data_IF_108950465000
#
_entry.id   IF_108950465000
#
_cell.length_a   1.000
_cell.length_b   1.000
_cell.length_c   1.000
_cell.angle_alpha   90.00
_cell.angle_beta   90.00
_cell.angle_gamma   90.00
#
_symmetry.space_group_name_H-M   'P 1'
#
loop_
_entity.id
_entity.type
_entity.pdbx_description
1 polymer ?
#
# COMPACT_ATOMS: atom_id res chain seq x y z
N UNK A 1 11.03 -8.44 4.98
CA UNK A 1 9.67 -8.59 5.36
C UNK A 1 8.48 -9.10 4.90
N UNK A 2 7.57 -10.11 5.40
CA UNK A 2 6.84 -10.68 4.93
C UNK A 2 5.55 -10.52 4.33
N UNK A 3 4.95 -10.66 3.60
CA UNK A 3 3.74 -9.94 2.65
C UNK A 3 2.58 -9.91 4.17
N UNK A 4 2.29 -10.77 5.16
CA UNK A 4 1.39 -10.57 6.34
C UNK A 4 2.03 -9.00 6.68
N UNK A 5 3.70 -9.14 7.04
CA UNK A 5 3.79 -7.97 7.96
C UNK A 5 3.44 -6.84 7.24
N UNK A 6 4.14 -6.64 5.78
CA UNK A 6 3.71 -5.54 4.91
C UNK A 6 2.69 -5.38 4.85
N UNK A 7 1.46 -6.13 4.30
CA UNK A 7 0.27 -5.38 4.57
C UNK A 7 -0.37 -5.09 5.47
N UNK A 8 -0.30 -5.57 6.76
CA UNK A 8 0.01 -5.37 8.09
C UNK A 8 0.26 -4.27 8.19
N UNK A 9 1.58 -3.46 8.33
CA UNK A 9 1.26 -2.41 8.51
C UNK A 9 0.75 -1.26 7.80
N UNK A 10 0.85 -1.98 6.21
CA UNK A 10 0.55 -0.68 5.57
C UNK A 10 -1.07 -0.19 5.79
N UNK A 11 -2.29 -1.60 6.23
CA UNK A 11 -3.31 -1.23 6.49
C UNK A 11 -3.34 -0.51 7.40
N UNK A 12 -2.29 -0.66 8.49
CA UNK A 12 -2.60 -0.11 10.13
C UNK A 12 -2.43 1.80 9.73
N UNK A 13 -1.43 2.17 9.12
CA UNK A 13 -1.05 2.99 8.78
C UNK A 13 -2.10 4.06 7.88
N UNK A 14 -2.48 3.28 6.73
CA UNK A 14 -3.43 3.61 5.84
C UNK A 14 -5.27 4.43 6.98
N UNK A 15 -5.42 3.37 7.66
CA UNK A 15 -6.36 3.05 8.34
C UNK A 15 -6.58 4.60 9.14
N UNK A 16 -5.43 4.95 9.60
CA UNK A 16 -5.69 6.20 10.53
C UNK A 16 -5.66 7.50 9.35
N UNK A 17 -6.04 6.86 8.42
CA UNK A 17 -6.22 8.69 7.64
C UNK A 17 -6.98 8.36 7.11
N UNK A 18 -7.23 7.06 6.28
CA UNK A 18 -8.51 6.60 5.23
C UNK A 18 -9.98 5.95 5.61
N UNK A 19 -10.60 5.82 4.62
CA UNK A 19 -11.54 5.22 5.30
C UNK A 19 -11.50 3.32 5.65
N UNK A 20 -12.20 2.68 5.90
CA UNK A 20 -12.46 1.02 5.88
C UNK A 20 -11.93 0.65 4.71
N UNK A 21 -12.68 1.29 3.66
CA UNK A 21 -12.84 0.91 2.64
C UNK A 21 -12.17 1.30 1.49
N UNK A 22 -11.39 2.39 1.33
CA UNK A 22 -10.44 2.68 0.55
C UNK A 22 -9.16 1.89 1.20
N UNK A 23 -8.86 1.58 2.67
CA UNK A 23 -7.84 1.14 3.25
C UNK A 23 -8.15 -0.68 2.40
N UNK A 24 -9.17 -1.24 2.50
CA UNK A 24 -9.14 -2.36 1.72
C UNK A 24 -9.16 -2.59 0.55
N UNK A 25 -9.38 -1.21 -0.32
CA UNK A 25 -8.83 -1.52 -1.68
C UNK A 25 -7.43 -1.64 -2.02
N UNK A 26 -6.87 -0.92 -1.12
CA UNK A 26 -5.34 -0.34 -1.25
C UNK A 26 -4.33 -1.69 -1.24
N UNK A 27 -5.21 -2.00 0.12
CA UNK A 27 -4.28 -3.57 0.86
C UNK A 27 -4.00 -4.92 -0.11
N UNK A 28 -5.72 -4.33 -0.99
CA UNK A 28 -6.22 -5.73 -1.76
C UNK A 28 -4.85 -5.40 -2.72
N UNK A 29 -5.10 -4.31 -3.54
CA UNK A 29 -4.32 -4.17 -4.43
C UNK A 29 -2.30 -4.53 -4.21
N UNK A 30 -2.45 -3.84 -3.45
CA UNK A 30 -1.07 -4.26 -2.56
C UNK A 30 -0.50 -5.87 -2.60
N UNK A 31 -1.32 -6.48 -1.96
CA UNK A 31 -1.75 -8.11 -2.19
C UNK A 31 -1.58 -8.38 -3.12
N UNK A 32 -2.30 -7.69 -4.19
CA UNK A 32 -2.26 -8.74 -5.90
C UNK A 32 -0.36 -8.73 -6.57
N UNK A 33 0.35 -7.46 -5.96
CA UNK A 33 1.69 -7.39 -6.38
C UNK A 33 2.55 -8.52 -5.70
N UNK A 34 2.40 -8.86 -4.32
CA UNK A 34 2.85 -10.17 -3.89
C UNK A 34 2.86 -11.04 -4.94
N UNK A 35 0.86 -12.03 -5.14
CA UNK A 35 0.65 -12.76 -5.83
C UNK A 35 1.43 -12.84 -7.25
N UNK A 36 1.62 -11.44 -7.94
CA UNK A 36 2.36 -11.61 -9.46
C UNK A 36 3.86 -11.79 -8.75
N UNK A 37 4.16 -10.85 -7.85
CA UNK A 37 5.75 -11.39 -7.53
C UNK A 37 5.85 -12.96 -7.26
N UNK A 38 5.34 -13.50 -6.86
CA UNK A 38 4.98 -15.21 -6.32
C UNK A 38 5.26 -15.95 -7.96
N UNK A 39 4.39 -15.61 -8.58
CA UNK A 39 4.00 -16.63 -9.98
C UNK A 39 5.57 -16.10 -10.85
N UNK A 40 5.67 -14.89 -10.62
CA UNK A 40 7.52 -14.46 -11.26
C UNK A 40 8.45 -15.34 -10.22
N UNK A 41 8.50 -16.16 -9.02
CA UNK A 41 9.25 -17.07 -8.92
C UNK A 41 10.09 -15.71 -7.57
N UNK A 42 9.93 -14.67 -7.38
CA UNK A 42 10.20 -13.75 -6.44
C UNK A 42 10.03 -13.44 -4.88
N UNK A 43 10.56 -13.56 -4.20
CA UNK A 43 10.49 -14.05 -2.80
C UNK A 43 9.73 -12.97 -2.49
N UNK A 44 8.77 -12.58 -1.23
CA UNK A 44 7.76 -11.70 -0.87
C UNK A 44 8.83 -10.98 0.08
N UNK A 45 10.29 -10.89 0.29
CA UNK A 45 11.10 -10.00 0.70
C UNK A 45 11.70 -8.97 -0.26
N UNK A 46 11.60 -9.58 -2.05
CA UNK A 46 12.00 -8.89 -2.81
C UNK A 46 10.94 -7.75 -3.40
N UNK A 47 9.79 -8.13 -3.23
CA UNK A 47 8.66 -7.45 -3.94
C UNK A 47 8.56 -6.53 -2.85
N UNK A 48 8.69 -6.87 -1.45
CA UNK A 48 8.41 -5.62 -0.57
C UNK A 48 9.51 -4.43 -0.61
N UNK A 49 11.10 -4.89 -1.24
CA UNK A 49 11.65 -4.03 -0.98
C UNK A 49 11.50 -3.22 -2.69
N UNK A 50 11.07 -3.69 -3.43
CA UNK A 50 10.99 -2.97 -4.47
C UNK A 50 9.48 -2.43 -4.65
N UNK A 51 8.56 -2.20 -4.09
CA UNK A 51 7.58 -1.27 -3.14
C UNK A 51 8.06 -0.38 -2.45
N UNK A 52 9.23 -0.80 -1.68
CA UNK A 52 9.73 0.33 -0.62
C UNK A 52 9.05 0.34 0.68
N UNK A 53 8.83 1.23 1.70
CA UNK A 53 8.54 0.84 3.38
C UNK A 53 6.98 0.82 3.02
N UNK A 54 6.38 0.12 4.18
CA UNK A 54 4.55 0.36 3.93
C UNK A 54 4.43 1.91 4.63
N UNK A 55 5.32 2.33 5.60
CA UNK A 55 5.61 3.53 5.83
C UNK A 55 5.54 4.87 4.61
N UNK A 56 6.37 4.52 3.85
CA UNK A 56 6.09 5.42 3.07
C UNK A 56 5.44 5.62 1.96
N UNK A 57 4.92 4.32 1.63
CA UNK A 57 3.20 4.47 1.13
C UNK A 57 2.33 4.76 1.80
N UNK A 58 2.26 4.87 2.75
CA UNK A 58 1.35 5.34 3.60
C UNK A 58 0.85 6.81 3.24
N UNK A 59 2.33 7.26 3.63
CA UNK A 59 2.54 8.74 3.50
C UNK A 59 2.21 9.44 2.09
N UNK A 60 2.80 8.42 0.92
CA UNK A 60 2.47 9.02 -0.54
C UNK A 60 0.64 8.80 -0.43
N UNK A 61 0.52 7.47 -0.32
CA UNK A 61 -1.29 7.59 -0.65
C UNK A 61 -1.89 8.29 0.01
N UNK A 62 -2.14 8.08 1.19
CA UNK A 62 -2.73 9.02 2.08
C UNK A 62 -3.12 10.47 1.72
N UNK A 63 -1.49 11.03 1.31
CA UNK A 63 -1.31 12.12 1.19
C UNK A 63 -2.10 12.40 -0.34
N UNK A 64 -2.04 11.79 -1.63
CA UNK A 64 -2.98 11.61 -2.95
C UNK A 64 -4.11 11.86 -2.49
N UNK A 65 -4.93 10.90 -1.79
CA UNK A 65 -6.50 10.77 -1.43
C UNK A 65 -6.74 12.02 -0.74
N UNK A 66 -5.71 12.51 0.44
CA UNK A 66 -6.17 13.50 1.21
C UNK A 66 -6.50 15.01 0.11
N UNK A 67 -5.31 14.96 -0.61
CA UNK A 67 -5.10 16.70 -1.82
C UNK A 67 -5.94 16.61 -2.58
N UNK A 68 -6.89 15.47 -3.20
CA UNK A 68 -7.31 14.83 -4.03
C UNK A 68 -8.14 15.75 -4.90
N UNK A 69 -9.12 16.45 -3.82
CA UNK A 69 -10.24 16.82 -4.60
C UNK A 69 -9.77 18.43 -4.51
N UNK A 70 -9.49 19.06 -3.47
CA UNK A 70 -9.35 20.24 -3.74
C UNK A 70 -8.19 21.09 -4.33
N UNK A 71 -7.46 20.13 -4.19
CA UNK A 71 -6.22 20.55 -5.27
C UNK A 71 -5.82 20.30 -6.67
N UNK A 72 -6.79 20.61 -6.84
CA UNK A 72 -6.60 20.70 -8.49
C UNK A 72 -7.23 21.68 -8.80
N UNK A 73 -6.63 22.07 -9.45
CA UNK A 73 -6.51 22.79 -9.50
C UNK A 73 -6.84 23.25 -11.02
N UNK A 74 -6.83 23.46 -11.06
CA UNK A 74 -6.95 23.62 -11.93
C UNK A 74 -6.79 23.66 -12.17
#
# INVERSE_FOLDING_TARGET
MTREEYLRELQTGLEERLTKEETADIVAEYAGFFESGREEGRSEEDVASALGSPAGLVRMLAGEKAGQGPAFPV
#
